data_IF_290339985922
#
_entry.id   IF_290339985922
#
_cell.length_a   1.000
_cell.length_b   1.000
_cell.length_c   1.000
_cell.angle_alpha   90.00
_cell.angle_beta   90.00
_cell.angle_gamma   90.00
#
_symmetry.space_group_name_H-M   'P 1'
#
loop_
_entity.id
_entity.type
_entity.pdbx_description
1 polymer ?
#
# COMPACT_ATOMS: atom_id res chain seq x y z
N UNK A 1 -10.81 -7.00 -8.36
CA UNK A 1 -9.81 -6.07 -8.24
C UNK A 1 -8.35 -6.20 -9.51
N UNK A 2 -8.73 -5.32 -10.94
CA UNK A 2 -7.44 -5.42 -12.00
C UNK A 2 -5.75 -5.14 -11.48
N UNK A 3 -5.29 -5.77 -12.05
CA UNK A 3 -4.17 -5.55 -11.07
C UNK A 3 -2.38 -4.95 -12.28
N UNK A 4 -1.89 -3.87 -12.18
CA UNK A 4 -0.83 -4.17 -12.94
C UNK A 4 0.75 -3.56 -12.24
N UNK A 5 2.15 -4.45 -12.04
CA UNK A 5 2.61 -4.26 -12.00
C UNK A 5 3.88 -4.00 -12.96
N UNK A 6 4.24 -2.65 -12.92
CA UNK A 6 5.85 -1.91 -13.84
C UNK A 6 6.92 -1.53 -12.91
N UNK A 7 6.82 -1.80 -11.88
CA UNK A 7 7.71 -1.67 -10.62
C UNK A 7 9.41 -2.17 -10.94
N UNK A 8 10.11 -1.90 -9.80
CA UNK A 8 11.23 -3.07 -10.15
C UNK A 8 11.30 -4.14 -9.19
N UNK A 9 10.04 -4.35 -8.45
CA UNK A 9 9.92 -5.35 -7.89
C UNK A 9 9.21 -6.69 -7.72
N UNK A 10 9.20 -7.47 -7.07
CA UNK A 10 8.58 -8.79 -7.78
C UNK A 10 7.22 -8.86 -7.81
N UNK A 11 6.42 -9.00 -8.82
CA UNK A 11 5.29 -8.81 -9.06
C UNK A 11 4.05 -9.90 -7.74
N UNK A 12 4.49 -11.12 -7.70
CA UNK A 12 4.02 -11.58 -6.57
C UNK A 12 4.04 -10.99 -5.53
N UNK A 13 5.08 -10.49 -4.41
CA UNK A 13 5.60 -9.92 -3.60
C UNK A 13 4.47 -8.70 -3.29
N UNK A 14 4.28 -8.09 -4.93
CA UNK A 14 3.95 -7.02 -4.48
C UNK A 14 2.46 -6.92 -4.91
N UNK A 15 1.87 -7.66 -5.35
CA UNK A 15 0.25 -8.23 -5.59
C UNK A 15 0.13 -8.65 -4.14
N UNK A 16 0.63 -9.25 -3.35
CA UNK A 16 0.41 -9.93 -1.76
C UNK A 16 0.41 -9.07 -1.03
N UNK A 17 1.30 -7.67 -1.15
CA UNK A 17 1.19 -7.03 -0.17
C UNK A 17 0.01 -6.02 -0.44
N UNK A 18 -0.36 -5.69 -1.81
CA UNK A 18 -1.41 -4.95 -2.21
C UNK A 18 -3.13 -5.57 -1.21
N UNK A 19 -3.08 -6.85 -1.88
CA UNK A 19 -3.91 -7.40 -1.19
C UNK A 19 -4.42 -7.62 0.35
N UNK A 20 -3.11 -7.77 0.88
CA UNK A 20 -3.09 -7.58 2.25
C UNK A 20 -3.38 -5.90 2.62
N UNK A 21 -3.08 -5.24 2.17
CA UNK A 21 -2.92 -3.80 2.73
C UNK A 21 -4.17 -3.16 2.04
N UNK A 22 -4.80 -3.86 1.37
CA UNK A 22 -6.74 -3.49 0.84
C UNK A 22 -7.54 -4.62 1.18
N UNK A 23 -7.05 -5.36 2.34
CA UNK A 23 -8.05 -6.58 2.25
C UNK A 23 -9.38 -6.21 3.16
N UNK A 24 -9.90 -4.87 3.67
CA UNK A 24 -10.68 -4.53 4.75
C UNK A 24 -11.67 -3.24 3.66
N UNK A 25 -11.07 -3.46 2.06
CA UNK A 25 -11.88 -2.50 1.23
C UNK A 25 -12.37 -3.25 0.03
N UNK A 26 -13.50 -2.89 -0.42
CA UNK A 26 -14.34 -3.91 -1.66
C UNK A 26 -13.50 -3.39 -2.84
N UNK A 27 -12.55 -3.57 -3.33
CA UNK A 27 -11.76 -3.54 -4.20
C UNK A 27 -12.37 -4.21 -5.82
N UNK A 28 -13.65 -4.40 -5.56
CA UNK A 28 -14.48 -4.73 -7.29
C UNK A 28 -13.62 -3.46 -8.23
N UNK A 29 -14.01 -4.01 -9.59
CA UNK A 29 -13.93 -3.02 -10.18
C UNK A 29 -13.28 -1.78 -9.95
N UNK A 30 -11.55 -2.03 -9.00
CA UNK A 30 -10.71 -1.26 -8.87
C UNK A 30 -9.65 -1.59 -9.86
N UNK A 31 -8.72 -0.79 -10.38
CA UNK A 31 -7.59 -1.01 -10.92
C UNK A 31 -6.38 -0.73 -10.06
N UNK A 32 -5.17 -1.27 -9.51
CA UNK A 32 -4.14 -0.92 -9.13
C UNK A 32 -3.11 -1.18 -9.98
N UNK A 33 -2.54 0.37 -10.37
CA UNK A 33 -1.09 0.17 -11.05
C UNK A 33 -0.05 0.71 -10.17
N UNK A 34 0.89 -0.44 -9.88
CA UNK A 34 2.14 0.06 -9.09
C UNK A 34 3.03 0.24 -10.11
N UNK A 35 3.88 1.61 -10.01
CA UNK A 35 5.03 1.58 -11.04
C UNK A 35 6.55 2.36 -10.12
N UNK A 36 7.21 2.65 -10.94
CA UNK A 36 8.48 2.84 -9.99
C UNK A 36 8.30 4.89 -9.98
N UNK A 37 9.09 5.12 -8.80
CA UNK A 37 9.07 6.56 -8.21
C UNK A 37 10.67 7.10 -8.99
N UNK A 38 10.21 7.49 -9.66
CA UNK A 38 11.82 8.94 -10.13
C UNK A 38 12.70 9.63 -9.08
N UNK A 39 11.57 10.31 -7.99
CA UNK A 39 11.86 11.48 -7.18
C UNK A 39 11.73 10.99 -6.08
N UNK A 40 11.13 10.31 -5.43
CA UNK A 40 10.24 10.12 -4.16
C UNK A 40 10.22 8.45 -3.69
N UNK A 41 10.56 8.43 -2.55
CA UNK A 41 10.49 7.04 -1.48
C UNK A 41 9.11 6.16 -2.17
N UNK A 42 7.58 6.94 -2.17
CA UNK A 42 6.89 6.46 -2.13
C UNK A 42 5.51 7.84 -2.55
N UNK A 43 4.85 7.69 -3.18
CA UNK A 43 3.65 8.38 -3.46
C UNK A 43 2.56 7.49 -4.16
N UNK A 44 0.97 7.97 -3.70
CA UNK A 44 -0.17 7.35 -4.11
C UNK A 44 -1.26 8.33 -4.27
N UNK A 45 -2.26 7.64 -5.46
CA UNK A 45 -3.33 8.38 -5.77
C UNK A 45 -4.42 7.69 -5.99
N UNK A 46 -5.87 7.77 -5.95
CA UNK A 46 -7.18 7.19 -5.94
C UNK A 46 -7.79 7.95 -6.79
N UNK A 47 -8.53 8.04 -7.76
CA UNK A 47 -9.04 8.30 -8.43
C UNK A 47 -10.47 8.14 -8.43
N UNK A 48 -11.44 8.96 -8.24
CA UNK A 48 -13.17 8.78 -8.65
C UNK A 48 -13.06 8.81 -10.49
N UNK A 49 -13.84 7.42 -10.83
CA UNK A 49 -13.85 7.37 -12.37
C UNK A 49 -11.79 6.97 -13.01
N UNK A 50 -11.70 6.89 -13.95
CA UNK A 50 -10.39 6.23 -15.10
C UNK A 50 -10.13 7.34 -15.51
N UNK A 51 -9.36 7.67 -15.79
CA UNK A 51 -8.80 8.60 -16.50
C UNK A 51 -8.77 8.30 -17.95
N UNK A 52 -9.46 9.18 -19.13
CA UNK A 52 -9.17 8.28 -20.88
C UNK A 52 -7.53 8.16 -21.13
N UNK A 53 -6.32 8.84 -20.55
CA UNK A 53 -5.15 8.32 -20.78
C UNK A 53 -5.34 7.46 -20.08
N UNK A 54 -5.72 6.90 -19.00
CA UNK A 54 -5.02 5.14 -18.74
C UNK A 54 -4.98 4.05 -19.08
N UNK A 55 -3.93 3.23 -18.87
CA UNK A 55 -4.07 2.15 -19.63
C UNK A 55 -4.83 0.62 -18.74
N UNK A 56 -5.78 1.10 -17.74
CA UNK A 56 -6.86 0.21 -16.38
C UNK A 56 -7.89 -0.34 -17.89
N UNK A 57 -7.97 -1.42 -17.52
CA UNK A 57 -9.51 -1.75 -18.02
C UNK A 57 -10.39 -1.44 -18.34
N UNK A 58 -11.16 -1.52 -19.77
CA UNK A 58 -12.36 -0.41 -20.03
C UNK A 58 -13.43 -0.90 -18.68
N UNK A 59 -13.74 -1.99 -17.54
CA UNK A 59 -14.46 -2.33 -16.85
C UNK A 59 -14.21 -1.52 -15.21
N UNK A 60 -12.55 -1.00 -15.61
CA UNK A 60 -12.54 -0.45 -14.19
C UNK A 60 -13.26 1.17 -13.66
N UNK A 61 -14.08 1.32 -12.68
CA UNK A 61 -14.54 2.39 -12.32
C UNK A 61 -13.44 3.11 -11.43
N UNK A 62 -12.74 2.31 -10.76
CA UNK A 62 -11.57 3.34 -9.93
C UNK A 62 -9.94 2.94 -10.89
N UNK A 63 -9.02 3.66 -9.83
CA UNK A 63 -7.70 3.36 -10.24
C UNK A 63 -7.32 4.20 -9.04
N UNK A 64 -6.19 2.99 -8.74
CA UNK A 64 -5.36 3.34 -7.61
C UNK A 64 -3.97 3.32 -8.59
N UNK A 65 -3.28 4.54 -8.26
CA UNK A 65 -1.84 4.30 -8.82
C UNK A 65 -0.90 4.52 -7.78
N UNK A 66 0.05 3.59 -7.38
CA UNK A 66 1.15 3.68 -6.71
C UNK A 66 2.77 3.91 -7.47
N UNK A 67 3.47 4.57 -6.94
CA UNK A 67 4.44 5.08 -7.20
C UNK A 67 5.75 4.56 -6.11
N UNK A 68 6.80 3.49 -6.49
CA UNK A 68 7.72 2.96 -5.39
C UNK A 68 8.66 3.36 -5.78
N UNK A 69 9.88 4.29 -4.89
CA UNK A 69 11.51 4.86 -5.23
C UNK A 69 12.23 3.01 -4.57
N UNK A 70 13.76 3.62 -4.93
CA UNK A 70 14.63 2.41 -4.76
C UNK A 70 14.72 1.93 -3.43
N UNK A 71 15.23 0.95 -2.85
CA UNK A 71 15.05 0.66 -1.43
C UNK A 71 15.92 1.64 -0.82
N UNK A 72 17.22 2.02 -1.61
CA UNK A 72 18.05 2.82 -1.03
C UNK A 72 17.32 4.11 -0.13
N UNK A 73 16.20 4.91 -0.74
CA UNK A 73 15.06 5.97 -0.18
C UNK A 73 14.97 5.52 1.67
N UNK A 74 14.64 4.46 1.77
CA UNK A 74 14.49 3.86 2.95
C UNK A 74 14.98 3.57 3.75
N UNK A 75 15.34 4.17 5.48
CA UNK A 75 13.64 4.29 6.00
C UNK A 75 13.60 5.88 5.75
N UNK A 76 12.37 6.23 5.98
CA UNK A 76 12.04 7.38 5.83
C UNK A 76 10.89 7.94 7.26
N UNK A 77 10.69 9.14 7.34
CA UNK A 77 9.32 9.21 8.36
C UNK A 77 8.87 10.28 7.13
N UNK A 78 7.11 9.99 7.00
CA UNK A 78 6.40 11.15 5.86
C UNK A 78 5.88 11.74 6.55
N UNK A 79 6.13 13.07 5.70
CA UNK A 79 4.91 14.63 6.30
C UNK A 79 3.59 13.61 6.30
N UNK A 80 2.76 14.40 7.35
CA UNK A 80 1.50 13.79 7.92
C UNK A 80 0.52 15.02 8.05
N UNK A 81 -0.44 14.51 7.91
CA UNK A 81 -1.71 16.16 8.68
C UNK A 81 -1.66 15.85 10.51
N UNK A 82 -1.91 16.95 10.68
CA UNK A 82 -2.06 17.42 12.04
C UNK A 82 -2.87 16.26 12.76
N UNK A 83 -2.68 15.20 13.68
CA UNK A 83 -3.52 14.62 14.24
C UNK A 83 -3.68 13.23 13.91
N UNK A 84 -2.71 12.54 12.63
CA UNK A 84 -2.83 11.57 11.92
C UNK A 84 -1.60 10.91 12.90
N UNK A 85 -0.98 9.70 13.52
CA UNK A 85 0.09 9.12 13.83
C UNK A 85 1.00 9.06 13.06
N UNK A 86 2.35 9.81 14.13
CA UNK A 86 3.90 9.48 12.96
C UNK A 86 4.41 8.20 12.97
N UNK A 87 4.73 7.59 11.94
CA UNK A 87 5.42 6.55 11.88
C UNK A 87 6.59 6.80 11.19
N UNK A 88 7.76 5.79 10.99
CA UNK A 88 8.80 5.21 10.21
C UNK A 88 8.09 4.38 9.03
N UNK A 89 8.75 4.52 8.08
CA UNK A 89 8.56 3.37 6.86
C UNK A 89 9.95 2.75 6.86
N UNK A 90 10.28 1.67 7.13
CA UNK A 90 11.66 0.89 6.76
C UNK A 90 11.91 0.67 5.79
N UNK A 91 10.82 0.36 5.33
CA UNK A 91 11.45 -1.05 3.29
C UNK A 91 9.97 -0.29 2.17
N UNK A 92 10.63 -0.65 1.36
CA UNK A 92 9.70 -0.57 0.10
C UNK A 92 8.03 -1.06 0.28
N UNK A 93 8.35 -2.24 1.28
CA UNK A 93 7.27 -3.11 1.25
C UNK A 93 6.44 -2.69 2.22
N UNK A 94 6.96 -1.81 3.84
CA UNK A 94 6.42 -0.98 4.40
C UNK A 94 5.32 0.09 3.50
N UNK A 95 6.17 0.89 2.40
CA UNK A 95 5.60 1.52 1.77
C UNK A 95 4.83 1.32 0.78
N UNK A 96 4.70 -0.14 0.34
CA UNK A 96 3.67 -0.16 -0.34
C UNK A 96 2.41 -0.66 0.50
N UNK A 97 2.70 -1.07 1.87
CA UNK A 97 1.64 -1.57 2.60
C UNK A 97 1.04 -0.40 2.59
N UNK A 98 1.23 0.85 3.56
CA UNK A 98 0.78 2.24 3.70
C UNK A 98 0.28 2.86 2.79
N UNK A 99 1.04 2.96 1.60
CA UNK A 99 0.23 3.69 0.37
C UNK A 99 -0.87 3.19 0.05
N UNK A 100 -1.19 1.40 -0.22
CA UNK A 100 -1.74 0.76 -0.56
C UNK A 100 -3.52 0.99 -0.29
N UNK A 101 -3.16 0.67 1.79
CA UNK A 101 -3.98 1.00 2.35
C UNK A 101 -4.87 2.17 2.21
N UNK A 102 -3.66 3.33 2.05
CA UNK A 102 -4.33 5.04 2.50
C UNK A 102 -5.28 4.91 1.17
N UNK A 103 -4.58 4.76 -0.15
CA UNK A 103 -5.38 4.88 -1.21
C UNK A 103 -6.99 4.14 -1.50
N UNK A 104 -6.93 2.92 -0.75
CA UNK A 104 -8.16 1.78 -0.53
C UNK A 104 -9.01 2.68 0.29
N UNK A 105 -8.73 3.24 1.04
CA UNK A 105 -9.56 4.01 1.94
C UNK A 105 -10.38 5.33 1.35
N UNK A 106 -9.48 6.13 0.51
CA UNK A 106 -9.97 6.81 -0.42
C UNK A 106 -11.45 6.23 -0.93
N UNK A 107 -10.96 5.14 -1.89
CA UNK A 107 -11.85 4.56 -2.85
C UNK A 107 -12.91 4.17 -1.89
N UNK A 108 -13.01 3.30 -0.54
CA UNK A 108 -14.04 3.46 0.27
C UNK A 108 -14.87 4.47 0.62
N UNK A 109 -14.37 5.58 0.54
CA UNK A 109 -14.37 7.06 0.77
C UNK A 109 -15.44 7.62 -0.47
N UNK A 110 -15.22 7.09 -1.54
CA UNK A 110 -15.48 7.43 -2.81
C UNK A 110 -17.29 6.78 -3.21
N UNK A 111 -17.13 5.51 -2.93
CA UNK A 111 -18.22 4.58 -2.49
C UNK A 111 -19.28 5.03 -2.06
N UNK A 112 -19.06 5.50 -0.87
CA UNK A 112 -19.81 5.57 0.18
C UNK A 112 -20.45 6.94 0.15
N UNK A 113 -19.85 7.80 -0.66
CA UNK A 113 -20.43 8.96 -0.77
C UNK A 113 -19.33 10.32 0.44
N UNK A 114 -18.83 9.24 1.03
CA UNK A 114 -18.03 9.95 2.73
C UNK A 114 -17.21 11.54 2.16
N UNK A 115 -16.79 12.78 3.05
CA UNK A 115 -16.13 13.24 3.01
C UNK A 115 -14.57 12.40 3.09
N UNK A 116 -13.86 13.32 1.92
CA UNK A 116 -12.40 13.23 1.35
C UNK A 116 -11.49 13.56 2.92
N UNK A 117 -11.07 12.55 3.82
CA UNK A 117 -10.28 12.35 5.07
C UNK A 117 -8.88 12.26 4.97
N UNK A 118 -8.01 13.05 4.94
CA UNK A 118 -6.40 12.62 4.82
C UNK A 118 -6.62 11.96 6.43
N UNK A 119 -6.73 12.57 7.06
CA UNK A 119 -6.55 12.18 8.54
C UNK A 119 -6.73 10.78 8.97
N UNK A 120 -7.73 10.75 8.49
CA UNK A 120 -8.67 8.96 8.33
C UNK A 120 -7.67 7.75 7.68
N UNK A 121 -7.58 8.27 6.49
CA UNK A 121 -6.87 7.65 5.60
C UNK A 121 -5.31 7.09 6.80
N UNK A 122 -4.72 8.00 7.07
CA UNK A 122 -3.20 8.39 7.67
C UNK A 122 -3.24 7.70 8.73
N UNK A 123 -4.29 7.01 9.40
CA UNK A 123 -5.33 6.24 10.45
C UNK A 123 -5.01 5.00 10.50
N UNK A 124 -5.65 4.93 9.21
CA UNK A 124 -6.01 3.43 8.61
C UNK A 124 -4.59 2.66 8.25
N UNK A 125 -3.69 3.58 7.13
CA UNK A 125 -2.70 3.11 7.06
C UNK A 125 -1.61 3.09 8.31
N UNK A 126 -1.65 3.78 9.06
CA UNK A 126 -0.44 3.62 9.82
C UNK A 126 -1.81 2.23 10.93
N UNK A 127 -2.59 1.66 11.23
CA UNK A 127 -2.80 0.63 11.92
C UNK A 127 -2.47 -0.96 10.85
N UNK A 128 -2.81 -0.58 9.59
CA UNK A 128 -2.38 -1.45 8.61
C UNK A 128 -0.98 -2.13 8.42
N UNK A 129 0.11 -1.09 8.67
CA UNK A 129 1.08 -1.13 8.73
C UNK A 129 2.04 -2.12 10.29
N UNK A 130 1.02 -1.61 11.42
CA UNK A 130 1.30 -2.21 12.60
C UNK A 130 0.84 -3.64 12.42
N UNK A 131 -0.46 -4.09 11.84
CA UNK A 131 -0.40 -5.32 11.74
C UNK A 131 0.17 -5.86 10.71
N UNK A 132 0.85 -5.45 10.00
CA UNK A 132 2.07 -5.96 8.53
C UNK A 132 2.94 -6.34 9.17
N UNK A 133 3.46 -5.63 10.09
CA UNK A 133 4.49 -5.64 11.22
C UNK A 133 4.36 -6.53 11.86
N UNK A 134 3.40 -6.81 12.57
CA UNK A 134 3.07 -8.38 13.74
C UNK A 134 3.10 -9.04 12.98
N UNK A 135 2.31 -9.66 11.60
CA UNK A 135 2.10 -10.72 10.99
C UNK A 135 3.86 -11.14 10.54
N UNK A 136 4.20 -10.32 10.07
CA UNK A 136 5.99 -10.63 9.75
C UNK A 136 6.63 -11.37 10.94
N UNK A 137 6.39 -10.26 11.67
CA UNK A 137 7.38 -11.32 13.57
C UNK A 137 6.83 -12.53 13.64
N UNK A 138 5.94 -13.04 13.53
CA UNK A 138 5.36 -14.35 13.72
C UNK A 138 5.37 -14.97 12.63
N UNK A 139 6.00 -14.58 11.43
CA UNK A 139 5.90 -15.76 10.17
C UNK A 139 7.92 -16.23 10.02
N UNK A 140 8.59 -15.48 11.52
CA UNK A 140 9.80 -15.62 11.59
C UNK A 140 9.86 -16.33 12.74
N UNK A 141 10.51 -17.62 12.34
CA UNK A 141 10.97 -18.97 13.24
C UNK A 141 11.43 -18.24 14.70
N UNK A 142 10.56 -18.88 15.58
CA UNK A 142 11.18 -17.88 16.99
C UNK A 142 13.08 -18.10 17.32
N UNK A 143 13.51 -17.84 18.06
CA UNK A 143 14.97 -17.92 18.14
C UNK A 143 15.31 -19.31 18.66
N UNK A 144 14.64 -20.22 19.33
CA UNK A 144 14.51 -21.60 19.73
C UNK A 144 14.24 -22.32 18.68
N UNK A 145 14.25 -22.02 18.15
CA UNK A 145 13.51 -23.10 16.65
C UNK A 145 14.49 -23.25 15.31
N UNK A 146 15.35 -21.77 15.77
CA UNK A 146 16.42 -21.60 14.46
C UNK A 146 17.75 -22.25 15.45
N UNK A 147 17.94 -22.85 16.57
CA UNK A 147 19.12 -23.80 16.87
C UNK A 147 18.47 -25.34 16.38
N UNK A 148 17.30 -25.58 16.60
CA UNK A 148 17.10 -27.06 16.09
C UNK A 148 17.44 -27.57 14.63
N UNK A 149 17.37 -26.17 13.84
CA UNK A 149 18.04 -27.12 12.36
C UNK A 149 19.46 -27.01 12.36
N UNK A 150 20.19 -26.45 12.81
CA UNK A 150 21.93 -26.60 12.60
C UNK A 150 22.36 -27.94 13.30
N UNK A 151 21.30 -28.87 14.28
CA UNK A 151 21.61 -30.23 14.85
C UNK A 151 21.67 -30.85 14.79
#
# INVERSE_FOLDING_TARGET
MFFRNTSRYPTDEVLSLVEFATSEVDMDLVCVNVKNSRSRAYSGYAYLGVPEISSAPPESEYLITIQLGPPELFPIVPDRRRGAPRIEVSSWREALVTVAAHEANHIDQYRRGLSRSEVACERVDAGMLERYREERALALPRPHEQMALFA
#
